data_IF_627905951615
#
_entry.id   IF_627905951615
#
_cell.length_a   1.000
_cell.length_b   1.000
_cell.length_c   1.000
_cell.angle_alpha   90.00
_cell.angle_beta   90.00
_cell.angle_gamma   90.00
#
_symmetry.space_group_name_H-M   'P 1'
#
loop_
_entity.id
_entity.type
_entity.pdbx_description
1 polymer ?
#
# COMPACT_ATOMS: atom_id res chain seq x y z
N UNK A 1 -18.48 -17.12 8.33
CA UNK A 1 -17.32 -16.82 8.89
C UNK A 1 -16.12 -17.67 8.23
N UNK A 2 -16.07 -18.82 7.51
CA UNK A 2 -15.19 -19.65 7.63
C UNK A 2 -14.63 -18.61 5.80
N UNK A 3 -15.38 -18.11 5.41
CA UNK A 3 -15.28 -17.73 3.87
C UNK A 3 -14.17 -16.83 4.01
N UNK A 4 -14.76 -15.65 4.61
CA UNK A 4 -13.81 -14.13 5.42
C UNK A 4 -12.46 -14.67 5.09
N UNK A 5 -12.03 -15.23 6.51
CA UNK A 5 -10.47 -15.58 6.73
C UNK A 5 -9.92 -16.14 5.30
N UNK A 6 -10.47 -17.14 5.02
CA UNK A 6 -10.02 -17.77 3.45
C UNK A 6 -9.58 -16.59 2.44
N UNK A 7 -10.30 -15.82 2.40
CA UNK A 7 -10.39 -14.47 1.36
C UNK A 7 -9.17 -13.71 1.78
N UNK A 8 -9.40 -13.18 3.34
CA UNK A 8 -8.42 -12.70 3.61
C UNK A 8 -6.53 -13.16 3.71
N UNK A 9 -6.62 -14.85 4.38
CA UNK A 9 -5.26 -15.24 3.66
C UNK A 9 -4.91 -15.30 2.28
N UNK A 10 -5.80 -15.37 1.59
CA UNK A 10 -5.41 -15.21 0.20
C UNK A 10 -5.00 -14.35 -0.67
N UNK A 11 -5.52 -13.41 -0.07
CA UNK A 11 -4.93 -11.48 0.01
C UNK A 11 -3.45 -11.82 0.64
N UNK A 12 -3.25 -11.89 1.86
CA UNK A 12 -2.17 -11.89 2.50
C UNK A 12 -1.20 -12.73 2.00
N UNK A 13 -1.42 -14.00 0.87
CA UNK A 13 -0.75 -14.98 0.69
C UNK A 13 -0.35 -14.28 -0.92
N UNK A 14 -1.12 -13.77 -1.66
CA UNK A 14 -1.14 -13.28 -2.53
C UNK A 14 -0.03 -11.61 -2.52
N UNK A 15 0.06 -11.25 -1.75
CA UNK A 15 1.43 -10.10 -1.16
C UNK A 15 2.66 -10.58 -0.83
N UNK A 16 2.25 -12.04 -0.08
CA UNK A 16 3.59 -12.22 0.51
C UNK A 16 4.61 -13.05 -1.17
N UNK A 17 4.01 -13.94 -1.61
CA UNK A 17 4.16 -14.13 -2.98
C UNK A 17 5.09 -13.15 -3.65
N UNK A 18 4.02 -12.61 -4.32
CA UNK A 18 4.28 -10.77 -4.80
C UNK A 18 5.72 -10.83 -4.12
N UNK A 19 6.06 -10.17 -3.21
CA UNK A 19 7.50 -10.52 -2.44
C UNK A 19 8.42 -10.65 -2.92
N UNK A 20 8.20 -12.20 -2.62
CA UNK A 20 9.24 -13.15 -2.76
C UNK A 20 9.82 -13.30 -4.49
N UNK A 21 8.89 -13.12 -5.44
CA UNK A 21 8.82 -12.62 -6.68
C UNK A 21 9.28 -11.76 -6.98
N UNK A 22 9.33 -10.45 -6.37
CA UNK A 22 9.80 -9.62 -6.94
C UNK A 22 11.61 -9.26 -6.07
N UNK A 23 11.81 -10.25 -4.95
CA UNK A 23 12.89 -10.07 -4.76
C UNK A 23 13.74 -11.14 -5.31
N UNK A 24 13.35 -12.17 -6.08
CA UNK A 24 13.62 -12.84 -6.94
C UNK A 24 14.34 -12.76 -8.21
N UNK A 25 13.55 -11.34 -8.96
CA UNK A 25 13.81 -10.86 -9.97
C UNK A 25 15.04 -9.62 -9.62
N UNK A 26 15.10 -8.66 -8.57
CA UNK A 26 15.62 -7.98 -8.17
C UNK A 26 17.08 -8.70 -8.19
N UNK A 27 17.46 -9.70 -7.46
CA UNK A 27 18.83 -10.47 -7.57
C UNK A 27 19.51 -10.97 -8.29
N UNK A 28 18.31 -11.76 -9.59
CA UNK A 28 18.32 -11.75 -10.99
C UNK A 28 19.17 -11.03 -12.05
N UNK A 29 20.37 -10.98 -12.59
CA UNK A 29 20.71 -9.98 -13.02
C UNK A 29 20.72 -10.21 -14.28
N UNK A 30 19.94 -10.87 -15.31
CA UNK A 30 19.50 -11.35 -16.41
C UNK A 30 18.14 -10.93 -16.69
N UNK A 31 17.38 -10.51 -15.50
CA UNK A 31 15.93 -9.90 -15.84
C UNK A 31 16.47 -7.87 -15.68
N UNK A 32 17.30 -7.62 -16.24
CA UNK A 32 17.43 -6.19 -16.09
C UNK A 32 17.00 -5.34 -17.44
N UNK A 33 15.95 -4.60 -17.15
CA UNK A 33 15.14 -3.89 -17.68
C UNK A 33 15.46 -2.28 -18.49
N UNK A 34 16.21 -2.40 -19.26
CA UNK A 34 16.98 -1.43 -20.22
C UNK A 34 16.08 -0.35 -20.57
N UNK A 35 15.09 -0.47 -20.71
CA UNK A 35 14.40 0.58 -21.14
C UNK A 35 12.92 1.10 -19.90
N UNK A 36 13.52 3.02 -19.70
CA UNK A 36 14.12 3.40 -18.66
C UNK A 36 12.13 3.00 -18.82
N UNK A 37 11.32 4.04 -19.34
CA UNK A 37 9.60 3.60 -19.86
C UNK A 37 9.26 2.70 -19.08
N UNK A 38 9.57 1.32 -19.79
CA UNK A 38 9.14 0.22 -19.18
C UNK A 38 9.26 -0.32 -18.24
N UNK A 39 10.16 -0.15 -17.63
CA UNK A 39 10.76 0.13 -15.80
C UNK A 39 10.02 1.08 -14.88
N UNK A 40 9.31 2.00 -14.79
CA UNK A 40 8.28 2.84 -14.51
C UNK A 40 7.22 2.20 -14.74
N UNK A 41 6.70 1.82 -15.84
CA UNK A 41 5.28 1.48 -16.27
C UNK A 41 5.50 -0.04 -15.73
N UNK A 42 6.28 -0.80 -14.93
CA UNK A 42 6.26 -2.46 -14.68
C UNK A 42 5.97 -1.66 -12.60
N UNK A 43 6.64 -0.78 -12.43
CA UNK A 43 6.83 -0.25 -11.23
C UNK A 43 5.33 0.49 -10.93
N UNK A 44 4.62 1.48 -11.90
CA UNK A 44 3.26 1.66 -11.51
C UNK A 44 2.37 -0.05 -11.34
N UNK A 45 2.62 -0.85 -12.51
CA UNK A 45 1.16 -2.01 -12.23
C UNK A 45 1.99 -2.41 -11.08
N UNK A 46 2.72 -2.90 -10.50
CA UNK A 46 2.80 -3.59 -9.60
C UNK A 46 2.44 -2.98 -8.27
N UNK A 47 2.81 -1.25 -7.84
CA UNK A 47 2.45 -0.94 -6.72
C UNK A 47 0.77 -0.77 -7.56
N UNK A 48 0.18 -0.17 -8.15
CA UNK A 48 -1.23 -0.36 -8.26
C UNK A 48 -1.81 -1.93 -7.57
N UNK A 49 -1.13 -3.15 -8.23
CA UNK A 49 -1.51 -4.39 -7.98
C UNK A 49 -1.28 -4.37 -6.08
N UNK A 50 -0.24 -3.99 -5.85
CA UNK A 50 -0.55 -3.70 -4.07
C UNK A 50 -1.64 -2.89 -3.57
N UNK A 51 -1.69 -1.75 -3.65
CA UNK A 51 -3.06 -1.18 -3.61
C UNK A 51 -4.10 -1.64 -3.84
N UNK A 52 -4.51 -2.36 -4.55
CA UNK A 52 -5.51 -2.82 -5.38
C UNK A 52 -5.63 -4.46 -4.00
N UNK A 53 -4.63 -5.03 -3.63
CA UNK A 53 -4.59 -5.88 -2.81
C UNK A 53 -5.05 -5.46 -1.23
N UNK A 54 -4.65 -3.88 -0.81
CA UNK A 54 -4.67 -3.14 0.00
C UNK A 54 -6.15 -2.93 0.76
N UNK A 55 -7.26 -2.61 -1.07
CA UNK A 55 -8.33 -2.07 -0.89
C UNK A 55 -8.74 -3.79 -0.68
N UNK A 56 -8.94 -4.95 -1.46
CA UNK A 56 -9.25 -5.92 -0.82
C UNK A 56 -9.15 -6.67 0.40
N UNK A 57 -7.97 -6.00 1.20
CA UNK A 57 -8.06 -6.44 2.70
C UNK A 57 -9.24 -5.93 3.18
N UNK A 58 -9.56 -4.27 2.89
CA UNK A 58 -10.34 -3.20 3.47
C UNK A 58 -11.89 -3.68 3.16
N UNK A 59 -11.75 -3.85 1.73
CA UNK A 59 -13.31 -3.97 1.61
C UNK A 59 -14.10 -5.44 2.22
N UNK A 60 -12.91 -6.67 2.41
CA UNK A 60 -13.16 -8.06 2.92
C UNK A 60 -13.47 -7.52 4.65
N UNK A 61 -12.92 -6.71 5.30
CA UNK A 61 -12.83 -5.74 6.64
C UNK A 61 -14.39 -5.51 6.66
N UNK A 62 -14.46 -4.51 5.55
CA UNK A 62 -15.79 -3.38 5.63
C UNK A 62 -16.74 -4.67 5.30
N UNK A 63 -17.08 -5.54 4.77
CA UNK A 63 -18.13 -7.00 4.72
C UNK A 63 -18.68 -7.65 5.41
N UNK A 64 -17.29 -7.82 6.34
CA UNK A 64 -17.37 -8.48 7.98
C UNK A 64 -18.08 -7.28 8.66
N UNK A 65 -17.75 -6.21 9.18
CA UNK A 65 -17.98 -5.35 10.42
C UNK A 65 -19.19 -4.18 9.23
N UNK A 66 -20.52 -4.51 9.82
CA UNK A 66 -21.39 -3.28 9.21
C UNK A 66 -21.19 -1.88 9.41
N UNK A 67 -20.58 -1.88 10.43
CA UNK A 67 -20.14 -0.13 11.14
C UNK A 67 -18.90 0.26 10.68
N UNK A 68 -17.82 -0.64 9.93
CA UNK A 68 -16.87 0.11 9.08
C UNK A 68 -17.40 1.38 8.30
N UNK A 69 -16.59 2.54 8.71
CA UNK A 69 -17.05 3.94 8.19
C UNK A 69 -17.94 4.26 8.48
N UNK A 70 -18.82 4.15 9.67
CA UNK A 70 -19.85 4.65 9.78
C UNK A 70 -19.75 5.47 11.10
N UNK A 71 -19.10 5.06 11.88
CA UNK A 71 -18.38 6.18 13.26
C UNK A 71 -17.78 7.42 12.55
N UNK A 72 -18.43 8.20 13.28
CA UNK A 72 -17.35 10.19 13.47
C UNK A 72 -16.18 10.26 13.51
N UNK A 73 -15.59 8.89 13.98
CA UNK A 73 -14.21 8.98 14.30
C UNK A 73 -13.60 8.72 12.54
N UNK A 74 -14.17 8.56 12.22
CA UNK A 74 -13.80 8.57 10.22
C UNK A 74 -13.75 9.66 9.66
N UNK A 75 -14.20 11.10 10.54
CA UNK A 75 -14.00 12.46 9.83
C UNK A 75 -12.68 12.72 10.35
N UNK A 76 -12.13 12.31 11.37
CA UNK A 76 -11.08 13.06 11.80
C UNK A 76 -9.70 11.90 11.93
N UNK A 77 -10.53 11.02 10.75
CA UNK A 77 -8.97 9.95 10.75
C UNK A 77 -7.72 9.79 9.90
N UNK A 78 -8.18 10.72 9.32
CA UNK A 78 -7.41 11.47 8.08
C UNK A 78 -6.15 12.09 8.96
N UNK A 79 -6.55 12.89 9.94
CA UNK A 79 -4.93 13.52 10.88
C UNK A 79 -4.16 12.41 11.52
N UNK A 80 -5.18 11.37 12.05
CA UNK A 80 -4.26 10.28 12.71
C UNK A 80 -3.88 9.41 12.19
N UNK A 81 -4.46 8.93 11.16
CA UNK A 81 -3.41 8.26 10.05
C UNK A 81 -2.28 9.28 9.26
N UNK A 82 -2.64 10.66 9.30
CA UNK A 82 -1.08 11.29 9.20
C UNK A 82 -0.10 11.63 9.98
N UNK A 83 -0.61 11.86 10.86
CA UNK A 83 0.18 12.02 12.42
C UNK A 83 0.76 10.27 12.69
N UNK A 84 0.57 8.92 12.30
CA UNK A 84 0.88 7.90 12.34
C UNK A 84 1.78 7.58 11.63
N UNK A 85 1.81 7.85 9.85
CA UNK A 85 2.68 7.55 9.08
C UNK A 85 4.04 8.62 9.25
N UNK A 86 3.72 9.80 9.79
CA UNK A 86 4.82 10.97 10.06
C UNK A 86 5.64 10.20 10.98
N UNK A 87 5.03 9.59 12.19
CA UNK A 87 5.81 8.70 13.65
C UNK A 87 6.63 7.74 13.06
N UNK A 88 5.78 6.73 11.99
CA UNK A 88 6.52 5.48 11.62
C UNK A 88 7.67 6.09 10.51
N UNK A 89 7.11 7.00 9.83
CA UNK A 89 8.49 7.50 9.14
C UNK A 89 9.75 8.24 9.50
N UNK A 90 9.52 8.84 10.71
CA UNK A 90 10.92 9.34 11.40
C UNK A 90 11.40 8.16 12.03
N UNK A 91 10.75 7.27 12.68
CA UNK A 91 10.82 6.06 13.27
C UNK A 91 11.82 5.04 12.54
N UNK A 92 11.19 4.80 10.79
CA UNK A 92 12.03 4.10 9.90
C UNK A 92 13.43 5.02 9.84
N UNK A 93 13.39 6.08 9.52
CA UNK A 93 14.25 6.49 9.78
C UNK A 93 15.48 6.86 10.56
N UNK A 94 15.04 6.59 11.62
CA UNK A 94 16.01 6.52 13.43
C UNK A 94 17.00 5.29 13.23
N UNK A 95 15.79 4.43 13.38
CA UNK A 95 15.92 3.19 12.62
C UNK A 95 16.97 2.24 11.90
N UNK A 96 16.61 2.98 10.69
CA UNK A 96 17.71 2.85 9.40
C UNK A 96 18.88 3.41 9.48
N UNK A 97 19.37 4.59 10.55
CA UNK A 97 20.35 5.17 10.78
C UNK A 97 21.52 3.87 12.10
N UNK A 98 20.45 2.77 12.62
CA UNK A 98 21.61 2.29 13.31
C UNK A 98 21.58 0.53 12.54
N UNK A 99 22.87 1.00 12.12
CA UNK A 99 24.00 -0.41 12.32
C UNK A 99 23.23 -1.59 12.18
N UNK A 100 22.48 -2.40 13.35
CA UNK A 100 21.90 -4.01 13.23
C UNK A 100 21.15 -3.75 12.05
N UNK A 101 19.80 -2.80 12.07
CA UNK A 101 18.79 -3.09 11.08
C UNK A 101 19.44 -2.56 9.72
N UNK A 102 20.23 -1.63 9.52
CA UNK A 102 20.84 -1.46 7.83
C UNK A 102 21.28 -2.80 7.69
N UNK A 103 22.37 -3.74 8.79
CA UNK A 103 23.06 -5.08 8.01
C UNK A 103 21.76 -5.95 7.67
N UNK A 104 20.78 -6.22 8.68
CA UNK A 104 19.76 -6.86 8.65
C UNK A 104 18.66 -6.42 7.19
N UNK A 105 18.52 -5.16 6.65
CA UNK A 105 18.07 -5.15 5.58
C UNK A 105 18.65 -5.08 4.33
N UNK A 106 20.09 -5.79 4.42
CA UNK A 106 21.15 -5.39 3.67
C UNK A 106 21.42 -6.86 2.99
N UNK A 107 21.17 -7.59 4.34
CA UNK A 107 20.82 -9.09 4.55
C UNK A 107 20.20 -9.83 3.59
N UNK A 108 18.77 -9.40 4.03
CA UNK A 108 17.29 -9.56 3.76
C UNK A 108 16.17 -8.50 2.69
N UNK A 109 16.71 -8.68 1.77
CA UNK A 109 15.76 -7.30 0.90
C UNK A 109 14.59 -7.75 0.96
N UNK A 110 13.84 -8.88 1.01
CA UNK A 110 12.65 -9.23 0.96
C UNK A 110 12.10 -8.16 2.08
N UNK A 111 12.37 -8.16 3.08
CA UNK A 111 11.78 -7.42 4.70
C UNK A 111 12.04 -5.88 4.03
N UNK A 112 12.77 -5.35 3.51
CA UNK A 112 12.27 -4.07 2.52
C UNK A 112 10.77 -4.20 2.15
N UNK A 113 10.24 -5.05 1.05
CA UNK A 113 8.89 -5.21 0.40
C UNK A 113 8.20 -5.30 1.66
N UNK A 114 8.50 -5.66 2.82
CA UNK A 114 6.92 -5.92 3.98
C UNK A 114 6.92 -4.34 4.58
N UNK A 115 7.87 -3.38 4.63
CA UNK A 115 8.12 -1.92 5.08
C UNK A 115 7.38 -1.16 4.25
N UNK A 116 7.67 -1.16 2.90
CA UNK A 116 6.79 -1.34 1.65
C UNK A 116 5.45 -1.30 1.65
N UNK A 117 4.89 -2.03 1.87
CA UNK A 117 3.91 -3.06 1.98
C UNK A 117 2.74 -1.75 3.01
N UNK A 118 3.74 -1.87 4.38
CA UNK A 118 2.78 -1.41 5.43
C UNK A 118 2.75 0.26 4.97
N UNK A 119 3.93 0.92 4.46
CA UNK A 119 3.92 2.68 3.78
C UNK A 119 2.58 2.70 2.54
N UNK A 120 2.36 1.67 1.93
CA UNK A 120 1.72 1.66 1.20
C UNK A 120 -0.21 1.50 1.58
N UNK A 121 -0.14 0.46 2.61
CA UNK A 121 -1.23 -0.12 3.37
C UNK A 121 -1.87 1.63 4.07
N UNK A 122 -1.03 2.41 4.82
CA UNK A 122 -1.20 3.29 5.62
C UNK A 122 -1.66 4.35 4.09
N UNK A 123 -1.07 4.59 3.14
CA UNK A 123 -1.23 5.35 2.21
C UNK A 123 -2.59 5.66 1.65
N UNK A 124 -2.73 3.73 1.14
CA UNK A 124 -4.02 3.71 0.60
C UNK A 124 -5.26 4.24 2.00
N UNK A 125 -5.10 3.62 3.09
CA UNK A 125 -5.70 4.33 3.98
C UNK A 125 -5.73 5.35 4.48
N UNK A 126 -4.66 6.09 4.61
CA UNK A 126 -5.41 7.77 4.25
C UNK A 126 -6.04 8.27 3.51
N UNK A 127 -5.92 7.68 1.88
CA UNK A 127 -6.73 8.60 0.51
C UNK A 127 -7.82 8.27 1.10
N UNK A 128 -8.07 6.87 1.53
CA UNK A 128 -9.49 6.27 2.30
C UNK A 128 -10.38 7.37 2.86
N UNK A 129 -9.59 7.59 4.25
CA UNK A 129 -10.12 8.64 5.09
C UNK A 129 -10.16 9.94 4.50
N UNK A 130 -9.77 10.89 3.36
CA UNK A 130 -9.66 11.64 2.74
C UNK A 130 -10.93 11.54 1.78
N UNK A 131 -10.84 10.27 1.06
CA UNK A 131 -12.20 9.99 0.04
C UNK A 131 -13.97 9.87 0.69
N UNK A 132 -13.95 9.05 2.04
CA UNK A 132 -14.71 9.40 2.91
C UNK A 132 -15.12 10.76 3.33
N UNK A 133 -14.18 11.52 3.58
CA UNK A 133 -14.59 12.80 4.14
C UNK A 133 -15.19 14.04 3.22
N UNK A 134 -14.66 13.61 1.79
CA UNK A 134 -15.50 14.30 0.69
C UNK A 134 -16.27 13.59 -0.15
N UNK A 135 -16.28 12.62 0.28
CA UNK A 135 -17.53 11.99 -0.55
C UNK A 135 -19.02 12.17 0.55
N UNK A 136 -20.45 12.24 0.05
CA UNK A 136 -21.27 12.53 0.69
C UNK A 136 -21.23 10.73 1.84
N UNK A 137 -21.67 10.94 2.98
CA UNK A 137 -22.07 9.79 3.69
C UNK A 137 -22.87 8.54 3.40
N UNK A 138 -24.05 8.89 2.37
CA UNK A 138 -24.49 7.95 1.59
C UNK A 138 -24.29 7.15 0.72
N UNK A 139 -23.02 7.46 0.12
CA UNK A 139 -22.18 6.55 -1.08
C UNK A 139 -21.66 5.36 -0.25
N UNK A 140 -22.14 4.46 -1.04
CA UNK A 140 -21.28 2.97 -0.70
C UNK A 140 -20.25 2.81 -0.48
N UNK A 141 -19.47 1.96 0.30
CA UNK A 141 -18.51 1.57 0.41
C UNK A 141 -17.32 0.86 -0.28
N UNK A 142 -18.27 0.40 -1.34
CA UNK A 142 -17.41 0.01 -2.74
C UNK A 142 -17.22 0.82 -3.39
N UNK A 143 -17.85 2.06 -3.55
CA UNK A 143 -17.58 3.03 -5.00
C UNK A 143 -16.69 4.50 -3.78
N UNK A 144 -16.49 4.23 -2.59
CA UNK A 144 -15.18 4.67 -2.03
C UNK A 144 -14.13 4.31 -2.33
N UNK A 145 -14.13 2.81 -1.68
CA UNK A 145 -13.19 1.77 -2.43
C UNK A 145 -12.18 1.86 -4.04
N UNK A 146 -13.04 1.53 -4.75
CA UNK A 146 -12.60 1.79 -5.73
C UNK A 146 -11.90 3.59 -6.45
N UNK A 147 -12.73 4.52 -5.97
CA UNK A 147 -12.04 6.02 -6.46
C UNK A 147 -10.81 5.79 -5.56
N UNK A 148 -10.79 5.22 -4.24
CA UNK A 148 -9.79 5.11 -3.19
C UNK A 148 -8.42 4.37 -4.15
N UNK A 149 -8.84 3.18 -4.81
CA UNK A 149 -7.72 2.59 -5.70
C UNK A 149 -7.32 2.98 -7.03
N UNK A 150 -8.22 4.35 -7.35
CA UNK A 150 -8.00 4.95 -8.72
C UNK A 150 -7.02 6.39 -7.72
N UNK A 151 -7.62 7.17 -7.12
CA UNK A 151 -6.66 7.55 -6.84
C UNK A 151 -5.36 7.57 -6.45
N UNK A 152 -5.42 6.52 -5.89
CA UNK A 152 -3.87 6.50 -5.72
C UNK A 152 -3.02 5.74 -5.94
N UNK A 153 -3.56 5.38 -7.06
CA UNK A 153 -2.99 4.58 -8.33
C UNK A 153 -2.20 5.73 -9.23
N UNK A 154 -3.52 6.63 -9.25
CA UNK A 154 -3.07 7.87 -10.27
C UNK A 154 -2.19 9.17 -9.11
N UNK A 155 -2.44 8.76 -8.26
CA UNK A 155 -1.33 9.73 -7.58
C UNK A 155 0.27 9.57 -7.76
N UNK A 156 0.42 7.82 -7.56
CA UNK A 156 1.72 7.17 -8.12
C UNK A 156 2.27 7.39 -9.20
N UNK A 157 1.26 7.33 -10.46
CA UNK A 157 1.37 7.48 -11.79
C UNK A 157 1.62 8.91 -11.97
N UNK A 158 1.09 10.06 -11.53
CA UNK A 158 1.32 11.18 -11.70
C UNK A 158 3.22 11.19 -10.98
N UNK A 159 3.57 11.19 -10.25
CA UNK A 159 4.97 11.05 -9.02
C UNK A 159 5.37 10.30 -10.00
N UNK A 160 5.50 9.19 -10.68
CA UNK A 160 6.55 8.34 -11.21
C UNK A 160 7.08 9.00 -13.12
N UNK A 161 5.48 9.70 -13.38
CA UNK A 161 6.10 10.08 -15.11
C UNK A 161 6.55 11.79 -14.94
N UNK A 162 5.79 12.56 -13.95
CA UNK A 162 5.46 14.10 -13.89
C UNK A 162 7.13 13.96 -13.55
N UNK A 163 7.51 13.57 -12.32
CA UNK A 163 8.91 13.77 -11.98
C UNK A 163 9.70 13.38 -12.04
N UNK A 164 10.31 13.32 -13.28
CA UNK A 164 11.21 12.13 -14.04
C UNK A 164 12.16 12.29 -13.61
N UNK A 165 12.67 13.02 -12.36
CA UNK A 165 14.05 13.35 -11.84
C UNK A 165 14.78 12.64 -10.77
N UNK A 166 14.64 11.39 -10.39
CA UNK A 166 15.22 10.66 -9.58
C UNK A 166 15.84 9.42 -10.45
#
# INVERSE_FOLDING_TARGET
>A
MKFYWLKQSLVILFLVLFAFISNFNLVNPYLTMENPFLKQLLVLVSVSLILFACNQLLYNHAKMKKEFMQHPLWDKMFIIILVWLMISFVLFIVLFFFKPLQDLLSQHAWLMFLVVYYFLFFTNLFILSIVHKVMDSSVKVEKKLVITWTSSTLLIAITLFVLPSI
#
